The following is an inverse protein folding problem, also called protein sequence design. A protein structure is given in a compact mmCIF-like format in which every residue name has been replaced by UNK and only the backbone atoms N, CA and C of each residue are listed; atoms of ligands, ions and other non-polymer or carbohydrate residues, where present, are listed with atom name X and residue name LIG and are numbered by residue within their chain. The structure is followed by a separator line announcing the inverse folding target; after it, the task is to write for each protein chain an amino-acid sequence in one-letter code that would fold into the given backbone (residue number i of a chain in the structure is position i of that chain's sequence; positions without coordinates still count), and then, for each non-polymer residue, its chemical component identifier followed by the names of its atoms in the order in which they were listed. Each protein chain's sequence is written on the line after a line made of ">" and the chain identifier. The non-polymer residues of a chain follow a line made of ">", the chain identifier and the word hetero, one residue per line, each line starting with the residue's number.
data_IF_198448431607
#
_entry.id   IF_198448431607
#
_cell.length_a   1.000
_cell.length_b   1.000
_cell.length_c   1.000
_cell.angle_alpha   90.00
_cell.angle_beta   90.00
_cell.angle_gamma   90.00
#
_symmetry.space_group_name_H-M   'P 1'
#
loop_
_entity.id
_entity.type
_entity.pdbx_description
1 polymer ?
#
# COMPACT_ATOMS: atom_id res chain seq x y z
N UNK A 1 -4.49 -5.18 -22.44
CA UNK A 1 -4.87 -4.16 -21.52
C UNK A 1 -3.85 -3.77 -20.98
N UNK A 2 -3.74 -2.09 -21.03
CA UNK A 2 -2.49 -1.70 -19.67
C UNK A 2 -3.07 -1.55 -18.44
N UNK A 3 -2.24 -1.88 -17.72
CA UNK A 3 -2.68 -1.69 -16.20
C UNK A 3 -2.99 0.08 -15.81
N UNK A 4 -3.41 0.24 -14.87
CA UNK A 4 -3.34 1.70 -14.19
C UNK A 4 -2.30 2.34 -13.65
N UNK A 5 -1.09 3.12 -13.83
CA UNK A 5 -0.13 3.04 -12.81
C UNK A 5 -0.72 3.24 -10.78
N UNK A 6 -0.23 2.36 -10.80
CA UNK A 6 -0.19 2.43 -9.07
C UNK A 6 0.40 3.61 -8.32
N UNK A 7 1.65 4.22 -8.78
CA UNK A 7 2.15 5.05 -8.36
C UNK A 7 1.78 6.86 -8.20
N UNK A 8 0.66 7.42 -8.80
CA UNK A 8 0.24 8.35 -9.08
C UNK A 8 -0.70 8.17 -8.34
N UNK A 9 -2.07 7.47 -8.58
CA UNK A 9 -2.91 6.37 -7.31
C UNK A 9 -2.57 6.54 -5.99
N UNK A 10 -1.38 5.79 -5.64
CA UNK A 10 -0.90 6.09 -4.47
C UNK A 10 -1.09 7.13 -3.69
N UNK A 11 -0.39 8.42 -4.42
CA UNK A 11 0.19 9.72 -4.22
C UNK A 11 -1.65 10.36 -3.91
N UNK A 12 -2.13 10.26 -4.85
CA UNK A 12 -4.07 10.42 -4.60
C UNK A 12 -4.41 10.38 -3.32
N UNK A 13 -4.63 8.70 -3.01
CA UNK A 13 -5.28 8.33 -2.01
C UNK A 13 -4.22 8.99 -0.43
N UNK A 14 -2.65 8.93 -0.95
CA UNK A 14 -2.04 9.35 0.43
C UNK A 14 -2.79 10.87 0.54
N UNK A 15 -2.71 11.62 -0.07
CA UNK A 15 -3.28 13.06 0.26
C UNK A 15 -4.76 13.36 0.91
N UNK A 16 -5.57 12.12 0.05
CA UNK A 16 -6.59 12.69 0.00
C UNK A 16 -7.46 11.55 1.59
N UNK A 17 -7.02 10.47 1.75
CA UNK A 17 -7.52 9.87 2.69
C UNK A 17 -6.51 9.53 4.22
N UNK A 18 -4.88 10.12 4.15
CA UNK A 18 -3.90 9.52 4.81
C UNK A 18 -2.91 10.74 5.18
N UNK A 19 -3.72 11.77 5.30
CA UNK A 19 -2.58 13.54 5.35
C UNK A 19 -1.40 13.32 4.83
N UNK A 20 -0.90 12.59 4.04
CA UNK A 20 0.32 12.78 3.19
C UNK A 20 1.25 11.90 4.05
N UNK A 21 0.44 10.99 4.55
CA UNK A 21 1.69 10.24 6.35
C UNK A 21 2.57 8.85 5.82
N UNK A 22 1.77 8.82 4.41
CA UNK A 22 2.57 7.10 4.02
C UNK A 22 3.67 7.89 2.93
N UNK A 23 4.12 8.82 2.65
CA UNK A 23 5.65 9.50 2.01
C UNK A 23 6.08 10.32 2.87
N UNK A 24 7.17 10.79 3.10
CA UNK A 24 8.04 11.62 2.67
C UNK A 24 8.72 12.41 1.76
N UNK A 25 8.76 13.31 1.77
CA UNK A 25 9.62 14.11 0.50
C UNK A 25 8.86 13.82 -0.76
N UNK A 26 8.14 13.07 -0.86
CA UNK A 26 7.30 12.27 -2.12
C UNK A 26 7.89 11.02 -2.20
N UNK A 27 8.50 10.22 -1.01
CA UNK A 27 8.92 9.08 -1.29
C UNK A 27 8.08 8.38 -0.75
N UNK A 28 7.46 7.44 -1.44
CA UNK A 28 6.81 6.23 -0.91
C UNK A 28 7.24 5.92 0.67
N UNK A 29 6.88 5.54 1.96
CA UNK A 29 7.06 4.69 3.03
C UNK A 29 7.24 3.27 2.51
N UNK A 30 6.20 2.83 1.68
CA UNK A 30 5.58 1.55 1.19
C UNK A 30 5.47 1.35 -0.82
N UNK A 31 6.41 0.45 -0.65
CA UNK A 31 6.27 0.30 -2.33
C UNK A 31 5.11 -0.88 -2.93
N UNK A 32 4.44 -0.11 -3.99
CA UNK A 32 3.37 -0.20 -4.57
C UNK A 32 3.16 -1.14 -5.87
N UNK A 33 2.78 -2.14 -6.29
CA UNK A 33 3.27 -2.77 -7.50
C UNK A 33 2.23 -3.63 -7.61
N UNK A 34 2.16 -3.73 -9.19
CA UNK A 34 1.05 -5.09 -9.51
C UNK A 34 1.92 -6.39 -9.75
N UNK A 35 1.35 -7.64 -9.56
CA UNK A 35 2.20 -8.77 -9.32
C UNK A 35 2.54 -8.81 -10.71
N UNK A 36 3.12 -10.34 -10.59
CA UNK A 36 2.85 -11.06 -12.12
C UNK A 36 1.72 -11.61 -12.33
N UNK A 37 1.80 -12.99 -12.96
CA UNK A 37 0.43 -13.51 -13.44
C UNK A 37 0.00 -14.86 -12.37
N UNK A 38 1.30 -14.88 -11.26
CA UNK A 38 1.16 -15.85 -10.47
C UNK A 38 0.22 -15.78 -9.26
N UNK A 39 0.06 -14.75 -9.04
CA UNK A 39 -0.67 -14.30 -8.15
C UNK A 39 -2.54 -14.14 -8.26
N UNK A 40 -2.97 -15.26 -8.08
CA UNK A 40 -4.59 -15.80 -8.44
C UNK A 40 -5.46 -15.68 -7.21
N UNK A 41 -4.58 -16.14 -5.46
CA UNK A 41 -5.54 -16.56 -4.66
C UNK A 41 -6.29 -15.18 -3.81
N UNK A 42 -5.31 -13.87 -3.95
CA UNK A 42 -5.87 -13.02 -3.75
C UNK A 42 -5.95 -11.75 -4.55
N UNK A 43 -6.66 -10.43 -4.17
CA UNK A 43 -7.12 -8.91 -4.58
C UNK A 43 -5.90 -8.50 -5.00
N UNK A 44 -5.33 -8.32 -3.60
CA UNK A 44 -4.19 -7.56 -3.04
C UNK A 44 -3.82 -7.97 -1.75
N UNK A 45 -2.10 -7.99 -0.94
CA UNK A 45 -1.50 -7.90 0.14
C UNK A 45 -0.68 -7.06 0.27
N UNK A 46 -0.75 -6.38 1.90
CA UNK A 46 0.63 -5.92 2.38
C UNK A 46 1.45 -6.78 3.02
N UNK A 47 2.88 -6.52 2.73
CA UNK A 47 3.55 -7.44 3.43
C UNK A 47 5.03 -6.24 4.10
N UNK A 48 5.48 -6.80 4.65
CA UNK A 48 7.08 -6.08 5.73
C UNK A 48 7.69 -7.41 5.68
N UNK A 49 8.98 -6.38 5.76
CA UNK A 49 10.44 -7.45 5.83
C UNK A 49 11.17 -6.41 6.76
N UNK A 50 11.73 -6.90 8.01
CA UNK A 50 12.83 -5.94 8.32
C UNK A 50 14.43 -6.67 7.76
N UNK A 51 15.10 -6.04 6.66
CA UNK A 51 16.16 -6.00 6.46
C UNK A 51 17.46 -5.22 7.27
N UNK A 52 18.79 -5.71 7.94
CA UNK A 52 18.97 -5.05 8.87
C UNK A 52 19.13 -3.94 9.80
N UNK A 53 17.65 -4.38 10.58
CA UNK A 53 17.29 -2.92 10.75
C UNK A 53 16.35 -2.04 10.22
N UNK A 54 16.28 -2.46 8.91
CA UNK A 54 15.20 -1.38 8.11
C UNK A 54 13.87 -2.02 7.69
N UNK A 55 12.89 -1.27 7.64
CA UNK A 55 11.67 -1.57 7.62
C UNK A 55 11.61 -1.76 5.91
N UNK A 56 11.58 -2.70 5.16
CA UNK A 56 11.04 -2.73 4.01
C UNK A 56 9.58 -3.32 3.65
N UNK A 57 8.80 -2.25 3.35
CA UNK A 57 7.04 -2.66 3.38
C UNK A 57 6.58 -2.57 1.71
N UNK A 58 5.80 -3.42 1.31
CA UNK A 58 5.25 -3.46 -0.15
C UNK A 58 3.90 -3.86 -0.23
N UNK A 59 3.30 -3.43 -1.37
CA UNK A 59 1.61 -3.55 -1.23
C UNK A 59 1.47 -4.22 -2.55
N UNK A 60 0.99 -5.19 -3.18
CA UNK A 60 1.13 -6.08 -4.16
C UNK A 60 -0.35 -5.99 -4.66
N UNK A 61 -0.71 -5.73 -5.75
CA UNK A 61 -1.94 -6.04 -6.36
C UNK A 61 -1.72 -7.13 -7.58
N UNK A 62 -3.00 -8.23 -7.71
CA UNK A 62 -3.03 -9.20 -8.70
C UNK A 62 -3.70 -8.59 -9.91
N UNK A 63 -2.36 -8.53 -10.71
CA UNK A 63 -2.80 -8.29 -12.36
C UNK A 63 -3.31 -8.82 -12.86
N UNK A 64 -3.72 -10.78 -12.41
CA UNK A 64 -4.83 -11.59 -13.29
C UNK A 64 -6.08 -11.37 -12.41
N UNK A 65 -6.15 -10.68 -11.05
CA UNK A 65 -7.54 -10.56 -10.58
C UNK A 65 -8.06 -8.90 -10.85
N UNK A 66 -7.39 -7.92 -10.51
CA UNK A 66 -7.99 -6.96 -10.91
C UNK A 66 -7.83 -6.02 -12.26
N UNK A 67 -6.86 -6.68 -13.17
CA UNK A 67 -7.29 -6.49 -14.53
C UNK A 67 -8.40 -6.29 -15.10
N UNK A 68 -9.31 -7.55 -14.63
CA UNK A 68 -10.77 -7.89 -15.25
C UNK A 68 -12.00 -6.98 -14.72
N UNK A 69 -11.59 -5.98 -13.78
CA UNK A 69 -12.46 -5.70 -12.50
C UNK A 69 -12.40 -3.92 -13.24
N UNK A 70 -13.24 -3.52 -12.63
CA UNK A 70 -13.46 -1.56 -12.42
C UNK A 70 -12.46 -1.15 -12.05
N UNK A 71 -12.38 0.42 -11.95
CA UNK A 71 -11.59 0.97 -11.85
C UNK A 71 -11.79 1.07 -10.04
N UNK A 72 -13.32 1.40 -10.08
CA UNK A 72 -13.86 1.35 -8.33
C UNK A 72 -13.21 0.34 -7.71
N UNK A 73 -13.12 -1.14 -8.51
CA UNK A 73 -12.28 -2.37 -7.32
C UNK A 73 -11.04 -2.06 -7.69
N UNK A 74 -10.23 -1.84 -8.48
CA UNK A 74 -8.45 -1.13 -7.86
C UNK A 74 -8.35 -0.35 -6.80
N UNK A 75 -9.37 0.57 -7.53
CA UNK A 75 -9.06 2.05 -6.14
C UNK A 75 -9.38 1.40 -4.70
N UNK A 76 -10.52 0.78 -4.60
CA UNK A 76 -11.18 0.05 -3.41
C UNK A 76 -9.71 -1.07 -2.91
N UNK A 77 -9.28 -2.02 -3.65
CA UNK A 77 -8.23 -3.07 -3.34
C UNK A 77 -6.91 -1.79 -2.88
N UNK A 78 -7.04 -0.92 -3.89
CA UNK A 78 -5.81 -0.40 -3.28
C UNK A 78 -5.40 0.71 -1.62
N UNK A 79 -6.71 1.33 -1.72
CA UNK A 79 -7.40 1.95 -0.24
C UNK A 79 -6.87 0.82 0.84
N UNK A 80 -7.62 -0.31 0.84
CA UNK A 80 -7.72 -1.33 1.49
C UNK A 80 -6.20 -1.68 2.28
N UNK A 81 -5.33 -1.72 0.93
CA UNK A 81 -3.69 -2.14 1.23
C UNK A 81 -3.39 -0.65 2.13
N UNK A 82 -3.71 -0.15 1.83
CA UNK A 82 -3.03 1.79 2.42
C UNK A 82 -3.20 1.67 3.72
N UNK A 83 -4.52 0.89 4.11
CA UNK A 83 -4.85 0.93 5.36
C UNK A 83 -3.88 -0.10 6.62
N UNK A 84 -3.62 -1.29 5.94
CA UNK A 84 -2.56 -1.89 6.46
C UNK A 84 -1.60 -1.01 6.41
N UNK A 85 -0.74 -0.88 5.56
CA UNK A 85 0.16 -0.10 6.11
C UNK A 85 0.66 1.00 6.85
N UNK A 86 -0.80 1.62 6.87
CA UNK A 86 -1.06 2.99 7.76
C UNK A 86 -1.25 2.55 8.82
N UNK A 87 -1.60 1.45 9.45
CA UNK A 87 -1.88 0.64 10.75
C UNK A 87 -0.13 0.45 10.76
N UNK A 88 0.13 -0.54 10.01
CA UNK A 88 1.47 -1.08 10.39
C UNK A 88 2.67 -0.27 11.03
N UNK A 89 2.85 0.88 10.01
CA UNK A 89 3.97 2.15 9.74
C UNK A 89 3.31 3.51 10.46
N UNK A 90 2.58 3.72 11.03
CA UNK A 90 1.73 5.16 11.63
C UNK A 90 1.29 4.88 12.84
N UNK A 91 0.37 3.84 12.42
CA UNK A 91 -0.77 4.25 13.87
C UNK A 91 0.18 2.96 15.12
N UNK A 92 0.69 2.17 14.69
CA UNK A 92 1.63 1.69 15.92
C UNK A 92 2.61 2.48 16.22
N UNK A 93 3.31 3.17 15.46
CA UNK A 93 3.96 3.58 15.84
C UNK A 93 3.76 4.86 16.94
N UNK A 94 2.73 5.24 16.39
CA UNK A 94 2.23 6.33 17.17
C UNK A 94 1.51 5.83 18.62
N UNK A 95 1.07 5.06 18.90
CA UNK A 95 0.43 3.97 19.96
C UNK A 95 1.57 3.71 20.48
N UNK A 96 2.86 3.38 19.99
CA UNK A 96 4.20 3.16 20.95
C UNK A 96 4.51 4.27 21.55
N UNK A 97 4.39 5.36 21.22
CA UNK A 97 4.92 6.93 21.26
C UNK A 97 4.04 7.30 22.87
N UNK A 98 2.99 6.97 22.49
CA UNK A 98 1.86 7.70 23.90
C UNK A 98 2.17 6.53 25.23
N UNK A 99 2.49 5.16 24.52
CA UNK A 99 2.98 4.49 25.84
C UNK A 99 3.64 5.10 26.70
N UNK A 100 4.88 5.44 25.88
CA UNK A 100 6.15 5.66 26.35
C UNK A 100 5.84 7.06 27.43
N UNK A 101 4.87 7.74 27.12
CA UNK A 101 4.66 9.35 27.84
C UNK A 101 3.62 8.68 29.16
#
# INVERSE_FOLDING_TARGET
>A
MPVIPLLPLFHKFNSQYFENSLAVNNQPLVKVRWSDNRLKTTAGFYKRKRINGVIDSEIILSKPILSKLSTSEINSTLCHEMIHAWVDRILKKMRYMVQIS
#
